data_IF_216119718130
#
_entry.id   IF_216119718130
#
_cell.length_a   1.000
_cell.length_b   1.000
_cell.length_c   1.000
_cell.angle_alpha   90.00
_cell.angle_beta   90.00
_cell.angle_gamma   90.00
#
_symmetry.space_group_name_H-M   'P 1'
#
loop_
_entity.id
_entity.type
_entity.pdbx_description
1 polymer ?
#
# COMPACT_ATOMS: atom_id res chain seq x y z
N UNK A 1 11.24 -15.22 22.24
CA UNK A 1 11.51 -15.11 21.60
C UNK A 1 11.71 -15.57 20.12
N UNK A 2 10.80 -16.72 20.23
CA UNK A 2 10.52 -17.03 18.84
C UNK A 2 10.09 -16.61 17.69
N UNK A 3 9.17 -15.61 18.15
CA UNK A 3 8.46 -14.38 17.29
C UNK A 3 9.24 -13.74 16.87
N UNK A 4 10.47 -13.26 17.34
CA UNK A 4 11.35 -12.18 17.40
C UNK A 4 12.18 -13.07 15.98
N UNK A 5 12.48 -14.32 15.79
CA UNK A 5 13.28 -14.88 14.96
C UNK A 5 12.57 -15.15 14.03
N UNK A 6 11.31 -15.52 14.43
CA UNK A 6 10.87 -15.72 12.77
C UNK A 6 10.55 -14.58 12.17
N UNK A 7 10.28 -13.02 13.08
CA UNK A 7 10.26 -12.01 12.10
C UNK A 7 11.21 -11.59 11.63
N UNK A 8 12.71 -11.51 12.32
CA UNK A 8 13.76 -10.90 11.50
C UNK A 8 14.79 -11.68 11.03
N UNK A 9 14.85 -13.23 11.55
CA UNK A 9 15.36 -13.97 10.66
C UNK A 9 14.89 -14.27 9.50
N UNK A 10 15.55 -14.10 8.12
CA UNK A 10 15.04 -14.74 6.43
C UNK A 10 15.56 -16.29 6.58
N UNK A 11 14.04 -16.97 6.56
CA UNK A 11 13.99 -18.43 6.07
C UNK A 11 14.35 -18.51 4.66
N UNK A 12 15.49 -18.79 4.26
CA UNK A 12 15.92 -19.14 2.79
C UNK A 12 14.92 -20.38 1.94
N UNK A 13 14.62 -21.67 3.31
CA UNK A 13 14.46 -22.74 2.72
C UNK A 13 12.63 -22.92 2.50
N UNK A 14 11.80 -22.33 3.29
CA UNK A 14 10.64 -21.54 2.98
C UNK A 14 10.12 -20.98 1.64
N UNK A 15 11.50 -19.72 1.78
CA UNK A 15 11.61 -19.00 0.06
C UNK A 15 11.58 -19.96 -0.57
N UNK A 16 12.41 -20.69 -0.90
CA UNK A 16 13.04 -21.59 -1.61
C UNK A 16 11.43 -22.61 -2.22
N UNK A 17 10.87 -23.30 -1.11
CA UNK A 17 9.34 -23.87 -1.24
C UNK A 17 8.50 -22.74 -1.88
N UNK A 18 8.09 -22.15 -1.25
CA UNK A 18 7.26 -21.04 -2.11
C UNK A 18 7.58 -20.61 -3.39
N UNK A 19 9.01 -20.31 -3.33
CA UNK A 19 9.20 -19.86 -5.14
C UNK A 19 9.98 -18.40 -4.68
N UNK A 20 10.88 -18.29 -5.16
CA UNK A 20 12.29 -17.01 -4.67
C UNK A 20 11.32 -16.02 -6.14
N UNK A 21 10.82 -16.35 -7.06
CA UNK A 21 10.45 -15.20 -8.23
C UNK A 21 8.72 -14.90 -7.16
N UNK A 22 7.65 -15.65 -6.62
CA UNK A 22 6.45 -15.50 -5.70
C UNK A 22 7.15 -14.48 -4.88
N UNK A 23 7.99 -14.65 -3.93
CA UNK A 23 8.66 -13.89 -2.67
C UNK A 23 8.74 -12.93 -3.05
N UNK A 24 9.65 -12.41 -4.18
CA UNK A 24 10.12 -11.25 -4.55
C UNK A 24 8.59 -10.36 -5.15
N UNK A 25 7.96 -10.81 -6.12
CA UNK A 25 6.54 -10.37 -6.27
C UNK A 25 5.67 -10.29 -4.89
N UNK A 26 5.48 -10.46 -4.47
CA UNK A 26 4.58 -10.52 -2.92
C UNK A 26 5.24 -9.04 -1.93
N UNK A 27 6.75 -9.39 -1.94
CA UNK A 27 7.57 -8.34 -1.60
C UNK A 27 7.45 -6.47 -2.34
N UNK A 28 7.50 -6.68 -3.58
CA UNK A 28 7.12 -5.84 -4.34
C UNK A 28 5.85 -5.20 -4.26
N UNK A 29 4.89 -5.93 -4.37
CA UNK A 29 3.27 -5.42 -4.38
C UNK A 29 2.90 -4.87 -2.81
N UNK A 30 3.56 -5.86 -1.92
CA UNK A 30 3.40 -5.11 -0.68
C UNK A 30 4.29 -3.16 -1.09
N UNK A 31 5.51 -3.50 -1.43
CA UNK A 31 6.04 -1.82 -1.20
C UNK A 31 4.97 -0.72 -1.78
N UNK A 32 4.31 -1.49 -3.51
CA UNK A 32 3.66 -0.86 -4.36
C UNK A 32 1.94 0.00 -3.30
N UNK A 33 2.29 -0.82 -2.69
CA UNK A 33 0.73 -0.78 -1.45
C UNK A 33 1.02 0.16 -0.37
N UNK A 34 1.86 -0.01 0.47
CA UNK A 34 2.34 0.61 1.15
C UNK A 34 2.78 2.47 0.95
N UNK A 35 3.39 2.46 -0.05
CA UNK A 35 4.02 3.88 -0.55
C UNK A 35 3.20 4.06 -1.05
N UNK A 36 1.60 3.20 -1.72
CA UNK A 36 0.29 4.32 -2.26
C UNK A 36 1.13 4.39 -3.85
N UNK A 37 1.74 3.66 -3.79
CA UNK A 37 2.44 3.82 -6.04
C UNK A 37 1.11 3.76 -6.74
N UNK A 38 1.00 4.45 -8.11
CA UNK A 38 0.24 4.22 -9.48
C UNK A 38 -1.12 4.68 -8.80
N UNK A 39 -1.29 4.98 -8.11
CA UNK A 39 -3.25 5.42 -7.78
C UNK A 39 -2.72 7.02 -7.67
N UNK A 40 -1.79 8.02 -7.84
CA UNK A 40 -1.50 9.57 -7.98
C UNK A 40 -1.51 10.18 -6.30
N UNK A 41 -1.78 8.95 -5.01
CA UNK A 41 -1.24 10.02 -4.09
C UNK A 41 -0.15 10.67 -3.70
N UNK A 42 0.60 10.38 -3.99
CA UNK A 42 2.19 10.93 -4.22
C UNK A 42 2.70 11.90 -5.25
N UNK A 43 1.35 11.72 -6.34
CA UNK A 43 1.47 13.21 -6.80
C UNK A 43 0.35 14.33 -6.38
N UNK A 44 -0.60 14.35 -5.60
CA UNK A 44 -1.19 14.83 -5.21
C UNK A 44 -0.45 15.73 -3.81
N UNK A 45 -0.12 14.81 -3.15
CA UNK A 45 1.08 14.95 -1.81
C UNK A 45 2.31 15.72 -2.34
N UNK A 46 3.15 15.65 -3.78
CA UNK A 46 3.78 16.09 -4.06
C UNK A 46 3.74 17.83 -4.72
N UNK A 47 2.67 17.67 -5.24
CA UNK A 47 1.68 19.20 -5.55
C UNK A 47 1.64 20.39 -4.49
N UNK A 48 1.63 19.64 -2.68
CA UNK A 48 1.96 20.58 -1.91
C UNK A 48 3.04 20.60 -1.25
N UNK A 49 3.99 19.84 -1.74
CA UNK A 49 5.33 20.54 -0.89
C UNK A 49 6.03 21.98 -1.75
N UNK A 50 6.71 22.67 -1.22
CA UNK A 50 7.10 23.57 -1.78
C UNK A 50 8.00 23.56 -2.04
N UNK A 51 9.01 24.38 -3.34
CA UNK A 51 9.65 24.20 -3.60
C UNK A 51 10.73 24.89 -3.35
N UNK A 52 11.06 24.85 -1.60
CA UNK A 52 12.06 24.81 -1.02
C UNK A 52 12.60 23.38 -0.89
N UNK A 53 12.09 22.34 -1.30
CA UNK A 53 12.45 20.68 -0.98
C UNK A 53 12.60 20.05 -1.81
N UNK A 54 13.45 18.93 -2.11
CA UNK A 54 13.67 18.45 -2.98
C UNK A 54 13.20 17.02 -3.40
N UNK A 55 12.26 17.11 -3.83
CA UNK A 55 11.49 15.73 -4.64
C UNK A 55 11.88 14.27 -3.87
N UNK A 56 13.15 14.16 -4.98
CA UNK A 56 14.05 13.12 -4.38
C UNK A 56 14.42 12.51 -2.97
N UNK A 57 14.65 13.98 -1.60
CA UNK A 57 15.08 13.74 -0.42
C UNK A 57 13.77 13.66 0.41
N UNK A 58 12.39 14.27 -0.02
CA UNK A 58 10.84 14.15 0.20
C UNK A 58 10.66 12.41 0.29
N UNK A 59 11.30 11.56 -0.95
CA UNK A 59 10.36 10.43 -1.67
C UNK A 59 11.69 9.08 -0.47
N UNK A 60 12.88 9.28 -0.49
CA UNK A 60 13.80 8.95 0.53
C UNK A 60 13.50 8.80 1.93
N UNK A 61 12.82 9.98 2.29
CA UNK A 61 12.26 9.89 3.49
C UNK A 61 11.05 9.58 3.98
N UNK A 62 10.11 9.78 3.30
CA UNK A 62 8.74 8.57 3.15
C UNK A 62 9.07 7.32 3.12
N UNK A 63 9.86 6.77 2.03
CA UNK A 63 10.45 5.48 2.10
C UNK A 63 10.86 4.96 3.51
N UNK A 64 11.78 5.66 4.37
CA UNK A 64 12.55 5.49 5.47
C UNK A 64 11.82 5.47 7.01
N UNK A 65 10.83 6.15 6.28
CA UNK A 65 9.28 6.49 7.79
C UNK A 65 8.48 5.35 7.54
N UNK A 66 8.01 4.88 6.21
CA UNK A 66 7.25 3.70 6.21
C UNK A 66 8.00 2.72 6.66
N UNK A 67 8.60 2.39 6.39
CA UNK A 67 9.88 0.96 6.53
C UNK A 67 10.06 1.05 8.07
N UNK A 68 10.27 2.29 8.61
CA UNK A 68 10.42 1.85 10.39
C UNK A 68 8.99 1.76 10.70
N UNK A 69 8.01 2.11 10.44
CA UNK A 69 7.04 2.12 11.51
C UNK A 69 6.40 0.41 11.03
N UNK A 70 6.59 -0.28 9.81
CA UNK A 70 6.17 -1.37 9.23
C UNK A 70 7.10 -2.54 10.36
N UNK A 71 8.75 -1.89 10.08
CA UNK A 71 9.55 -2.82 11.00
C UNK A 71 9.40 -2.72 12.64
N UNK A 72 8.86 -1.88 13.21
CA UNK A 72 8.66 -0.93 15.06
C UNK A 72 7.22 -2.04 14.72
N UNK A 73 6.11 -1.96 14.08
CA UNK A 73 4.74 -2.76 14.35
C UNK A 73 4.92 -4.54 14.28
N UNK A 74 6.05 -4.98 13.09
CA UNK A 74 5.96 -6.60 13.28
C UNK A 74 6.89 -6.63 14.32
N UNK A 75 7.63 -5.88 15.15
CA UNK A 75 8.41 -6.37 16.28
C UNK A 75 7.80 -6.28 17.40
N UNK A 76 6.28 -5.79 17.75
CA UNK A 76 5.10 -5.85 18.62
C UNK A 76 4.47 -6.93 18.56
N UNK A 77 3.93 -6.97 17.02
CA UNK A 77 2.89 -8.03 16.82
C UNK A 77 3.33 -9.74 16.56
N UNK A 78 4.68 -9.56 16.04
CA UNK A 78 5.03 -11.43 16.13
C UNK A 78 5.24 -12.06 17.00
N UNK A 79 5.97 -10.99 17.65
CA UNK A 79 6.09 -12.12 19.35
C UNK A 79 4.99 -11.94 19.94
N UNK A 80 3.54 -10.99 20.21
CA UNK A 80 2.39 -11.06 20.87
C UNK A 80 2.07 -12.41 20.14
N UNK A 81 1.75 -12.71 19.25
CA UNK A 81 1.66 -13.89 18.29
C UNK A 81 1.32 -15.43 18.42
N UNK A 82 2.91 -15.16 18.45
CA UNK A 82 4.16 -16.56 19.27
C UNK A 82 3.41 -17.01 20.69
N UNK A 83 3.62 -15.61 21.27
CA UNK A 83 3.10 -16.29 23.02
C UNK A 83 1.30 -16.23 23.23
N UNK A 84 0.84 -16.26 22.44
CA UNK A 84 -0.74 -16.79 22.25
C UNK A 84 -0.75 -17.91 21.50
N UNK A 85 -0.06 -17.92 21.19
CA UNK A 85 -0.39 -19.34 20.40
C UNK A 85 -1.39 -19.10 18.51
N UNK A 86 -0.96 -17.71 18.38
CA UNK A 86 -1.51 -17.15 17.51
C UNK A 86 -0.93 -17.19 16.13
N UNK A 87 -1.49 -17.93 14.88
CA UNK A 87 -0.81 -17.97 13.59
C UNK A 87 -0.88 -16.32 12.84
N UNK A 88 0.43 -16.03 12.63
CA UNK A 88 0.16 -14.69 12.26
C UNK A 88 -0.39 -14.50 10.83
N UNK A 89 -0.83 -15.65 9.73
CA UNK A 89 -1.02 -15.59 8.36
C UNK A 89 -2.47 -15.10 8.13
N UNK A 90 -3.03 -15.04 9.29
CA UNK A 90 -4.62 -15.06 9.57
C UNK A 90 -5.04 -13.60 9.13
N UNK A 91 -4.68 -12.90 8.66
CA UNK A 91 -4.96 -11.79 7.61
C UNK A 91 -5.75 -10.83 8.54
N UNK A 92 -7.45 -9.96 7.71
CA UNK A 92 -7.64 -9.32 8.38
C UNK A 92 -8.55 -10.08 9.75
N UNK A 93 -8.69 -11.61 9.85
CA UNK A 93 -9.13 -12.01 10.91
C UNK A 93 -8.40 -12.31 12.11
N UNK A 94 -6.40 -11.68 12.10
CA UNK A 94 -5.50 -11.54 12.97
C UNK A 94 -6.19 -10.12 13.80
N UNK A 95 -6.50 -9.43 13.33
CA UNK A 95 -7.07 -7.95 13.69
C UNK A 95 -8.52 -7.92 14.59
N UNK A 96 -9.13 -8.16 14.00
CA UNK A 96 -10.74 -8.57 14.28
C UNK A 96 -11.24 -10.12 15.19
N UNK A 97 -9.83 -10.98 15.08
CA UNK A 97 -11.03 -11.92 15.72
C UNK A 97 -9.85 -12.38 16.90
N UNK A 98 -8.47 -12.71 16.61
CA UNK A 98 -7.27 -13.01 17.03
C UNK A 98 -6.59 -12.07 18.33
N UNK A 99 -6.60 -11.31 18.14
CA UNK A 99 -6.00 -9.68 19.22
C UNK A 99 -7.09 -9.35 19.74
N UNK A 100 -8.58 -9.23 19.86
CA UNK A 100 -9.45 -9.01 20.52
C UNK A 100 -9.41 -10.20 21.64
N UNK A 101 -9.26 -11.65 21.38
CA UNK A 101 -9.15 -12.58 22.36
C UNK A 101 -7.98 -12.60 23.08
N UNK A 102 -7.02 -12.60 22.57
CA UNK A 102 -5.79 -12.24 23.20
C UNK A 102 -5.87 -11.13 23.96
N UNK A 103 -6.47 -9.57 24.05
CA UNK A 103 -6.73 -9.14 24.89
C UNK A 103 -7.83 -9.09 26.36
N UNK A 104 -8.72 -10.13 25.76
CA UNK A 104 -9.55 -10.59 26.54
C UNK A 104 -8.83 -11.69 27.62
N UNK A 105 -7.93 -12.09 27.32
CA UNK A 105 -7.09 -13.10 28.25
C UNK A 105 -6.21 -12.63 28.78
N UNK A 106 -5.37 -10.97 28.56
CA UNK A 106 -4.38 -10.62 29.42
C UNK A 106 -4.49 -10.04 30.38
N UNK A 107 -4.23 -9.38 31.52
CA UNK A 107 -4.29 -8.98 32.94
C UNK A 107 -4.81 -6.84 32.01
N UNK A 108 -5.27 -6.03 32.54
CA UNK A 108 -5.59 -5.07 32.20
C UNK A 108 -5.97 -5.04 30.39
N UNK A 109 -6.15 -6.08 29.58
CA UNK A 109 -6.52 -6.42 28.40
C UNK A 109 -7.54 -5.49 27.96
N UNK A 110 -8.52 -4.96 28.43
CA UNK A 110 -9.80 -3.96 28.20
C UNK A 110 -8.94 -2.63 28.10
N UNK A 111 -8.58 -1.97 28.28
CA UNK A 111 -7.15 -0.75 28.73
C UNK A 111 -6.48 -0.82 27.83
N UNK A 112 -5.36 -2.06 27.05
CA UNK A 112 -4.63 -2.35 26.25
C UNK A 112 -5.30 -2.52 24.87
N UNK A 113 -6.53 -3.33 24.73
CA UNK A 113 -7.45 -3.37 23.42
C UNK A 113 -7.75 -2.01 23.00
N UNK A 114 -8.57 -1.28 24.21
CA UNK A 114 -8.94 -0.10 23.91
C UNK A 114 -8.24 0.80 23.24
N UNK A 115 -6.90 0.89 23.71
CA UNK A 115 -6.27 1.87 23.33
C UNK A 115 -5.66 1.35 21.71
N UNK A 116 -5.48 0.16 21.80
CA UNK A 116 -4.90 -0.63 20.24
C UNK A 116 -5.89 -0.42 19.40
N UNK A 117 -7.12 -0.65 19.62
CA UNK A 117 -7.82 -0.27 18.75
C UNK A 117 -8.19 1.38 18.01
N UNK A 118 -8.32 2.32 19.54
CA UNK A 118 -8.39 3.83 18.91
C UNK A 118 -7.25 4.10 18.62
N UNK A 119 -5.65 3.88 18.57
CA UNK A 119 -4.87 3.92 17.55
C UNK A 119 -5.06 3.04 16.26
N UNK A 120 -5.28 2.33 15.88
CA UNK A 120 -5.40 1.61 14.81
C UNK A 120 -6.75 2.25 14.04
N UNK A 121 -7.44 2.81 14.71
CA UNK A 121 -8.66 3.87 14.32
C UNK A 121 -8.52 5.40 13.27
N UNK A 122 -7.10 5.77 14.71
CA UNK A 122 -6.47 6.92 13.73
C UNK A 122 -5.38 6.69 12.90
N UNK A 123 -4.91 5.07 12.76
CA UNK A 123 -4.07 4.93 11.64
C UNK A 123 -4.72 4.98 10.76
N UNK A 124 -6.23 4.26 10.46
CA UNK A 124 -7.05 4.07 9.17
C UNK A 124 -7.58 5.17 9.42
N UNK A 125 -7.69 6.20 9.89
CA UNK A 125 -8.83 7.35 9.10
C UNK A 125 -7.68 8.02 8.46
N UNK A 126 -6.29 8.38 8.97
CA UNK A 126 -5.09 9.17 8.25
C UNK A 126 -5.15 8.49 6.49
N UNK A 127 -5.20 7.28 6.63
CA UNK A 127 -4.77 6.64 5.27
C UNK A 127 -6.59 6.95 4.08
N UNK A 128 -7.24 6.86 4.99
CA UNK A 128 -8.44 7.05 4.05
C UNK A 128 -9.19 8.89 3.95
N UNK A 129 -7.76 9.34 4.78
CA UNK A 129 -8.72 11.02 4.54
C UNK A 129 -7.16 10.91 3.58
N UNK A 130 -6.03 10.47 3.24
CA UNK A 130 -5.32 10.83 2.01
C UNK A 130 -5.86 10.58 1.14
N UNK A 131 -6.46 9.25 0.91
CA UNK A 131 -7.17 8.61 -0.69
C UNK A 131 -8.27 9.54 -0.68
N UNK A 132 -8.95 9.99 0.21
CA UNK A 132 -9.98 11.21 -0.12
C UNK A 132 -9.59 12.34 -0.62
N UNK A 133 -8.41 12.69 -0.09
CA UNK A 133 -8.27 14.06 -0.45
C UNK A 133 -7.63 13.91 -2.23
N UNK A 134 -6.91 12.48 -2.22
CA UNK A 134 -6.46 12.87 -4.34
C UNK A 134 -7.92 12.36 -5.00
N UNK A 135 -8.64 12.29 -4.26
CA UNK A 135 -10.41 11.68 -5.16
C UNK A 135 -10.78 13.03 -5.46
N UNK A 136 -10.62 13.87 -4.15
CA UNK A 136 -11.45 15.12 -4.01
C UNK A 136 -10.82 16.02 -5.17
N UNK A 137 -9.19 16.03 -5.15
CA UNK A 137 -8.80 16.67 -5.84
C UNK A 137 -8.87 16.43 -7.49
N UNK A 138 -8.72 15.42 -8.13
CA UNK A 138 -8.87 15.07 -9.30
C UNK A 138 -10.28 15.35 -9.50
N UNK A 139 -11.45 15.21 -8.88
CA UNK A 139 -12.77 15.34 -9.30
C UNK A 139 -12.49 17.01 -9.27
N UNK A 140 -12.21 17.89 -8.33
CA UNK A 140 -12.35 19.44 -8.70
C UNK A 140 -11.47 19.81 -10.04
N UNK A 141 -10.56 18.91 -10.23
CA UNK A 141 -9.88 19.53 -11.57
C UNK A 141 -10.12 19.05 -12.61
N UNK A 142 -11.14 17.44 -13.03
CA UNK A 142 -11.93 17.24 -14.17
C UNK A 142 -12.93 18.37 -13.71
N UNK A 143 -13.77 18.31 -13.16
CA UNK A 143 -15.03 18.93 -13.11
C UNK A 143 -15.26 20.43 -12.51
N UNK A 144 -14.11 20.88 -12.45
CA UNK A 144 -14.59 22.16 -12.10
C UNK A 144 -15.61 22.92 -11.22
N UNK A 145 -16.12 21.20 -10.13
CA UNK A 145 -16.64 21.79 -8.87
C UNK A 145 -16.11 22.31 -7.82
N UNK A 146 -17.23 22.83 -7.34
CA UNK A 146 -16.55 23.23 -5.15
C UNK A 146 -15.92 22.55 -4.55
N UNK A 147 -15.32 22.40 -3.94
CA UNK A 147 -14.92 21.74 -2.98
C UNK A 147 -15.66 20.54 -2.15
N UNK A 148 -16.61 21.28 -1.93
CA UNK A 148 -18.21 20.93 -0.89
C UNK A 148 -18.87 20.27 -1.91
N UNK A 149 -18.99 20.15 -3.40
CA UNK A 149 -19.42 19.24 -4.07
C UNK A 149 -18.66 18.19 -3.94
N UNK A 150 -17.54 17.90 -4.08
CA UNK A 150 -16.71 17.22 -4.74
C UNK A 150 -17.01 16.31 -3.09
N UNK A 151 -16.66 16.93 -2.67
CA UNK A 151 -16.18 15.97 -1.08
C UNK A 151 -17.92 14.99 -0.74
N UNK A 152 -18.62 15.68 -1.10
CA UNK A 152 -19.95 15.06 -0.45
C UNK A 152 -20.29 14.00 -2.01
N UNK A 153 -20.31 14.31 -2.87
CA UNK A 153 -20.70 13.56 -4.22
C UNK A 153 -19.65 12.13 -3.66
N UNK A 154 -18.23 12.61 -3.45
CA UNK A 154 -17.20 10.98 -3.93
C UNK A 154 -17.66 10.68 -2.14
N UNK A 155 -18.09 11.77 -1.50
CA UNK A 155 -18.24 10.39 -0.42
C UNK A 155 -19.37 9.54 -0.21
N UNK A 156 -20.91 9.62 -1.04
CA UNK A 156 -21.39 8.99 -0.87
C UNK A 156 -21.56 7.55 -2.26
N UNK A 157 -20.62 7.97 -3.33
CA UNK A 157 -19.76 6.95 -3.95
C UNK A 157 -19.13 6.39 -3.12
N UNK A 158 -18.01 6.38 -2.51
CA UNK A 158 -17.05 5.74 -1.38
C UNK A 158 -17.68 4.81 -0.30
N UNK A 159 -19.22 5.44 0.21
CA UNK A 159 -19.78 4.60 0.56
C UNK A 159 -20.04 3.78 0.31
N UNK A 160 -21.03 3.68 -1.12
CA UNK A 160 -21.70 2.77 -1.72
C UNK A 160 -20.68 1.95 -2.07
N UNK A 161 -19.41 2.17 -2.91
CA UNK A 161 -18.45 1.33 -3.35
C UNK A 161 -17.85 0.10 -2.22
N UNK A 162 -18.10 0.79 -0.93
CA UNK A 162 -17.66 -0.33 -0.20
C UNK A 162 -18.49 -1.03 1.01
N UNK A 163 -20.11 -1.26 0.56
CA UNK A 163 -20.70 -1.67 0.83
C UNK A 163 -20.60 -3.37 0.47
N UNK A 164 -20.28 -4.17 -0.73
CA UNK A 164 -19.95 -5.28 -1.44
C UNK A 164 -18.75 -5.73 -0.36
N UNK A 165 -17.80 -5.26 -0.15
CA UNK A 165 -16.27 -5.54 0.54
C UNK A 165 -16.89 -5.55 2.19
N UNK A 166 -18.00 -5.01 2.58
CA UNK A 166 -18.58 -5.28 4.03
C UNK A 166 -19.45 -6.27 3.67
N UNK A 167 -20.28 -6.21 3.03
CA UNK A 167 -21.29 -7.42 2.92
C UNK A 167 -20.70 -8.67 2.35
N UNK A 168 -19.33 -8.87 1.46
CA UNK A 168 -18.78 -10.21 1.36
C UNK A 168 -18.44 -11.05 2.42
N UNK A 169 -18.29 -10.31 3.60
CA UNK A 169 -18.39 -11.02 5.17
C UNK A 169 -19.67 -11.57 5.85
N UNK A 170 -20.58 -11.34 5.04
CA UNK A 170 -21.96 -11.92 5.50
C UNK A 170 -23.19 -12.17 4.74
N UNK A 171 -23.55 -11.14 4.21
CA UNK A 171 -24.83 -11.37 3.24
C UNK A 171 -24.03 -11.97 1.79
N UNK A 172 -23.03 -11.75 1.64
CA UNK A 172 -22.32 -11.95 0.44
C UNK A 172 -21.24 -13.16 0.47
N UNK A 173 -21.11 -13.74 1.60
CA UNK A 173 -20.11 -14.46 1.84
C UNK A 173 -20.27 -15.78 1.26
N UNK A 174 -21.53 -16.22 0.60
CA UNK A 174 -21.41 -17.28 -0.77
C UNK A 174 -20.82 -16.54 -1.78
N UNK A 175 -20.00 -15.64 -2.43
CA UNK A 175 -19.15 -14.88 -3.50
C UNK A 175 -17.97 -15.36 -2.56
N UNK A 176 -17.56 -16.52 -3.96
CA UNK A 176 -16.16 -16.71 -3.65
C UNK A 176 -15.56 -16.98 -5.17
N UNK A 177 -14.48 -15.65 -5.00
CA UNK A 177 -14.24 -15.21 -6.71
C UNK A 177 -12.79 -16.03 -7.32
N UNK A 178 -12.23 -16.49 -6.30
CA UNK A 178 -11.00 -17.35 -6.48
C UNK A 178 -10.80 -18.20 -6.12
N UNK A 179 -12.09 -19.13 -5.30
CA UNK A 179 -12.26 -20.20 -4.54
C UNK A 179 -11.52 -20.42 -3.29
N UNK A 180 -11.83 -21.59 -2.53
CA UNK A 180 -10.91 -21.77 -1.09
C UNK A 180 -11.86 -20.57 -0.02
N UNK A 181 -12.93 -19.94 -0.27
CA UNK A 181 -13.65 -18.97 0.95
C UNK A 181 -12.69 -17.88 0.79
N UNK A 182 -12.69 -17.14 -0.19
CA UNK A 182 -12.15 -16.02 -0.60
C UNK A 182 -13.67 -14.93 -0.55
N UNK A 183 -13.08 -13.82 -0.29
CA UNK A 183 -14.16 -12.58 -0.12
C UNK A 183 -14.15 -11.60 -1.23
N UNK A 184 -15.17 -11.06 -1.61
CA UNK A 184 -15.21 -9.75 -1.76
C UNK A 184 -14.03 -9.01 -1.60
N UNK A 185 -13.29 -8.53 -0.22
CA UNK A 185 -11.96 -7.68 -0.51
C UNK A 185 -10.81 -8.52 -0.92
N UNK A 186 -10.66 -9.74 -1.06
CA UNK A 186 -9.89 -10.14 -1.81
C UNK A 186 -9.52 -9.92 -3.00
N UNK A 187 -11.09 -10.00 -4.09
CA UNK A 187 -11.25 -9.89 -4.99
C UNK A 187 -10.67 -7.94 -5.52
N UNK A 188 -11.02 -7.41 -4.66
CA UNK A 188 -10.69 -5.50 -4.46
C UNK A 188 -9.00 -5.79 -4.14
N UNK A 189 -8.52 -5.94 -3.33
CA UNK A 189 -7.28 -5.89 -3.32
C UNK A 189 -6.48 -6.64 -4.03
N UNK A 190 -6.74 -7.81 -4.74
CA UNK A 190 -6.40 -8.11 -6.07
C UNK A 190 -6.22 -7.64 -7.12
N UNK A 191 -7.36 -6.57 -7.45
CA UNK A 191 -7.35 -5.93 -8.37
C UNK A 191 -6.68 -4.14 -8.10
N UNK A 192 -6.60 -4.17 -7.02
CA UNK A 192 -5.69 -2.63 -6.49
C UNK A 192 -4.35 -3.05 -6.76
N UNK A 193 -3.89 -4.03 -5.79
CA UNK A 193 -2.22 -4.47 -5.57
C UNK A 193 -1.42 -5.08 -6.89
N UNK A 194 -2.52 -6.24 -7.67
CA UNK A 194 -1.67 -6.65 -8.75
C UNK A 194 -2.15 -5.61 -10.27
N UNK A 195 -2.73 -5.25 -9.99
CA UNK A 195 -3.32 -4.98 -11.77
C UNK A 195 -3.24 -3.15 -11.45
N UNK A 196 -3.83 -2.41 -10.26
CA UNK A 196 -3.80 -0.96 -10.50
C UNK A 196 -2.60 -0.27 -10.52
N UNK A 197 -2.36 -0.81 -9.24
CA UNK A 197 -0.93 -0.13 -8.65
C UNK A 197 0.03 -0.32 -9.37
N UNK A 198 0.52 -1.55 -10.23
CA UNK A 198 1.63 -1.78 -10.77
C UNK A 198 1.44 -1.15 -12.38
N UNK A 199 -0.05 -0.78 -13.17
CA UNK A 199 -0.34 -0.19 -14.71
C UNK A 199 -0.06 1.35 -13.98
N UNK A 200 -0.25 1.49 -13.01
CA UNK A 200 -0.33 2.93 -12.37
C UNK A 200 0.37 3.58 -12.44
N UNK A 201 1.55 2.51 -12.04
CA UNK A 201 3.18 3.10 -11.54
C UNK A 201 3.77 3.43 -12.53
N UNK A 202 3.40 2.17 -13.97
CA UNK A 202 4.50 2.28 -14.91
C UNK A 202 3.95 3.36 -15.99
N UNK A 203 2.18 4.22 -16.24
CA UNK A 203 1.97 5.13 -16.44
C UNK A 203 2.63 6.42 -15.93
N UNK A 204 2.70 6.15 -14.83
CA UNK A 204 2.85 7.31 -14.14
C UNK A 204 4.78 7.63 -14.79
N UNK A 205 5.69 6.42 -14.74
CA UNK A 205 7.12 6.36 -14.78
C UNK A 205 6.96 6.85 -16.14
N UNK A 206 6.52 6.47 -17.13
CA UNK A 206 6.62 6.51 -18.69
C UNK A 206 6.26 8.08 -19.29
N UNK A 207 5.04 8.65 -18.19
CA UNK A 207 4.33 9.86 -18.30
C UNK A 207 5.85 10.80 -17.81
N UNK A 208 6.79 10.47 -17.16
CA UNK A 208 8.02 11.24 -16.53
C UNK A 208 9.14 11.33 -17.60
N UNK A 209 9.39 10.11 -18.15
CA UNK A 209 10.56 9.64 -19.17
C UNK A 209 10.46 9.74 -20.24
N UNK A 210 9.22 10.01 -20.76
CA UNK A 210 8.84 9.71 -22.39
C UNK A 210 9.02 10.85 -23.15
N UNK A 211 9.14 11.63 -24.10
CA UNK A 211 9.38 12.43 -24.52
C UNK A 211 8.03 13.22 -25.40
N UNK A 212 6.51 12.22 -25.30
CA UNK A 212 5.66 12.36 -25.53
C UNK A 212 4.77 13.11 -24.01
N UNK A 213 5.36 12.79 -22.85
CA UNK A 213 4.61 13.05 -21.67
C UNK A 213 5.60 14.23 -20.93
N UNK A 214 5.95 14.32 -19.75
CA UNK A 214 6.73 15.67 -19.34
C UNK A 214 8.34 15.73 -19.46
N UNK A 215 8.57 14.04 -20.01
CA UNK A 215 10.45 14.08 -20.60
C UNK A 215 11.25 14.56 -19.45
N UNK A 216 12.24 13.59 -19.48
CA UNK A 216 13.07 13.38 -18.34
C UNK A 216 13.86 14.76 -17.92
N UNK A 217 14.53 15.80 -18.87
CA UNK A 217 14.62 16.54 -18.72
C UNK A 217 13.73 17.79 -18.15
N UNK A 218 13.09 17.90 -18.15
CA UNK A 218 11.26 18.70 -17.09
C UNK A 218 11.57 17.82 -15.80
N UNK A 219 11.09 16.54 -15.75
CA UNK A 219 11.46 16.02 -14.81
C UNK A 219 12.50 15.90 -13.66
N UNK A 220 13.43 16.28 -14.42
CA UNK A 220 14.70 16.06 -13.63
C UNK A 220 14.73 18.06 -12.80
N UNK A 221 14.19 18.66 -13.86
CA UNK A 221 14.57 19.70 -12.85
C UNK A 221 13.20 20.16 -12.12
N UNK A 222 12.10 19.70 -12.10
CA UNK A 222 11.46 19.59 -10.64
C UNK A 222 11.75 19.06 -9.83
N UNK A 223 12.13 17.42 -9.47
CA UNK A 223 12.46 16.56 -9.03
C UNK A 223 13.97 17.08 -8.22
N UNK A 224 14.87 17.77 -8.86
CA UNK A 224 15.93 18.55 -8.28
C UNK A 224 15.89 20.36 -7.94
N UNK A 225 14.61 20.66 -7.70
CA UNK A 225 14.31 21.92 -7.31
C UNK A 225 14.50 21.64 -5.70
N UNK A 226 14.58 22.84 -5.28
CA UNK A 226 14.91 23.07 -3.65
C UNK A 226 16.29 22.36 -3.08
N UNK A 227 16.65 22.51 -1.99
CA UNK A 227 17.48 21.80 -1.25
C UNK A 227 17.23 20.64 -0.70
N UNK A 228 18.11 19.63 -0.96
CA UNK A 228 18.40 17.96 -0.62
C UNK A 228 18.90 17.06 -1.51
N UNK A 229 18.40 15.96 -1.29
CA UNK A 229 19.16 14.45 -2.38
C UNK A 229 18.75 15.47 -3.80
N UNK A 230 19.84 14.61 -4.91
CA UNK A 230 19.01 15.43 -6.77
C UNK A 230 19.20 13.66 -6.92
N UNK A 231 18.52 13.63 -7.81
CA UNK A 231 18.74 12.96 -9.12
C UNK A 231 19.51 13.14 -9.95
N UNK A 232 20.80 11.90 -9.92
CA UNK A 232 21.45 12.29 -11.14
C UNK A 232 20.90 12.21 -12.41
N UNK A 233 21.73 12.57 -13.51
CA UNK A 233 21.22 11.89 -14.72
C UNK A 233 21.54 10.73 -15.57
N UNK A 234 22.49 9.72 -14.97
CA UNK A 234 23.02 8.55 -14.84
C UNK A 234 21.59 8.04 -14.72
N UNK A 235 20.51 8.32 -13.72
CA UNK A 235 19.35 7.28 -13.39
C UNK A 235 18.26 6.93 -14.71
N UNK A 236 18.97 8.20 -16.11
CA UNK A 236 17.73 8.63 -16.83
C UNK A 236 17.96 6.61 -17.88
N UNK A 237 18.73 6.02 -17.64
CA UNK A 237 18.72 5.01 -18.89
C UNK A 237 17.73 3.91 -17.87
N UNK A 238 18.05 4.02 -16.54
CA UNK A 238 17.82 2.97 -15.27
C UNK A 238 16.20 2.98 -15.52
N UNK A 239 15.89 4.16 -15.29
CA UNK A 239 13.93 5.17 -15.02
C UNK A 239 13.17 4.49 -16.45
N UNK A 240 14.39 4.74 -17.60
CA UNK A 240 13.66 4.52 -18.76
C UNK A 240 13.35 3.47 -19.99
N UNK A 241 14.50 2.72 -18.95
CA UNK A 241 14.56 0.65 -19.38
C UNK A 241 13.92 0.03 -18.50
N UNK A 242 15.17 -0.10 -17.93
CA UNK A 242 15.32 -1.23 -16.66
C UNK A 242 14.41 -0.79 -15.93
N UNK A 243 13.53 -0.40 -15.16
CA UNK A 243 12.30 -0.05 -14.60
C UNK A 243 11.28 -0.56 -15.00
N UNK A 244 10.85 -0.03 -16.14
CA UNK A 244 9.19 -0.10 -16.44
C UNK A 244 9.48 -1.94 -16.58
N UNK A 245 10.53 -2.06 -17.57
CA UNK A 245 11.04 -3.73 -17.32
C UNK A 245 10.00 -4.44 -16.28
N UNK A 246 10.89 -3.95 -15.17
CA UNK A 246 10.94 -4.11 -13.98
C UNK A 246 9.32 -4.95 -13.48
N UNK A 247 8.65 -3.51 -13.27
CA UNK A 247 7.06 -3.28 -13.37
C UNK A 247 6.41 -3.89 -14.20
N UNK A 248 6.39 -4.34 -15.70
CA UNK A 248 5.78 -5.42 -16.22
C UNK A 248 6.07 -6.81 -15.62
N UNK A 249 6.98 -7.33 -15.67
CA UNK A 249 7.44 -8.54 -14.88
C UNK A 249 6.68 -8.43 -13.73
N UNK A 250 7.10 -8.22 -12.86
CA UNK A 250 6.16 -8.04 -11.10
C UNK A 250 4.35 -8.13 -11.65
N UNK A 251 4.02 -7.36 -12.79
CA UNK A 251 2.65 -7.36 -13.31
C UNK A 251 2.14 -8.56 -13.74
N UNK A 252 3.02 -9.14 -14.64
CA UNK A 252 2.60 -10.20 -14.98
C UNK A 252 3.07 -11.42 -14.08
N UNK A 253 3.98 -11.25 -13.21
CA UNK A 253 4.08 -12.65 -12.63
C UNK A 253 3.14 -12.36 -11.85
N UNK A 254 2.38 -11.09 -10.80
CA UNK A 254 1.18 -11.06 -10.23
C UNK A 254 -0.21 -11.98 -10.58
N UNK A 255 -0.71 -11.37 -11.65
CA UNK A 255 -1.61 -12.08 -12.46
C UNK A 255 -1.21 -13.72 -12.90
N UNK A 256 0.21 -14.03 -13.24
CA UNK A 256 0.22 -15.25 -13.18
C UNK A 256 -0.16 -16.34 -12.37
N UNK A 257 0.41 -15.88 -10.78
CA UNK A 257 0.76 -16.59 -9.74
C UNK A 257 -0.96 -16.75 -8.61
N UNK A 258 -2.07 -15.96 -9.10
CA UNK A 258 -3.03 -16.11 -8.97
C UNK A 258 -4.38 -16.98 -9.85
N UNK A 259 -3.73 -17.04 -10.94
CA UNK A 259 -4.66 -18.31 -12.30
C UNK A 259 -3.91 -19.25 -12.64
N UNK A 260 -2.51 -19.19 -12.50
CA UNK A 260 -1.93 -20.73 -13.21
C UNK A 260 -0.87 -21.55 -11.73
#
# INVERSE_FOLDING_TARGET
>A
MEGLKFYLLPDFTRMKEIGIGTTIVAAMNQAFFTLSLGIGAMAIFGSYIGKEHSLAGESVRIAALDTFVALFSGLIIFPACFSFGVNPDSGPNLIFVTLPNIFNNMPGGRLWGSLFFIFMAFAAMSTVIAVFENIISCSIDLTGCSRKKASLINGIIMIILSLPCVLGFNLMSGFDPFGGGSTVLDLEDFIVSNIILPVGSLIYLLFCVSKHGWGWDNFLKEANAGKGLKISNALRIYMKYILPVIITIIFILGIKDKFF
#
